data_IF_686244459116
#
_entry.id   IF_686244459116
#
_cell.length_a   1.000
_cell.length_b   1.000
_cell.length_c   1.000
_cell.angle_alpha   90.00
_cell.angle_beta   90.00
_cell.angle_gamma   90.00
#
_symmetry.space_group_name_H-M   'P 1'
#
loop_
_entity.id
_entity.type
_entity.pdbx_description
1 polymer ?
#
# COMPACT_ATOMS: atom_id res chain seq x y z
N UNK A 1 -1.48 18.82 -13.80
CA UNK A 1 -2.29 18.36 -12.69
C UNK A 1 -1.53 16.73 -12.28
N UNK A 2 -1.03 16.79 -10.91
CA UNK A 2 -0.34 15.51 -11.11
C UNK A 2 -1.67 14.52 -10.72
N UNK A 3 -1.32 13.03 -11.71
CA UNK A 3 -1.94 11.63 -11.17
C UNK A 3 -1.61 11.40 -9.68
N UNK A 4 -2.78 10.43 -9.24
CA UNK A 4 -2.69 9.88 -7.76
C UNK A 4 -1.36 9.19 -7.46
N UNK A 5 -0.93 8.59 -8.51
CA UNK A 5 0.52 7.90 -8.48
C UNK A 5 2.07 9.01 -8.56
N UNK A 6 1.92 9.99 -9.20
CA UNK A 6 2.83 11.14 -9.57
C UNK A 6 2.63 11.40 -7.86
N UNK A 7 1.69 11.89 -7.39
CA UNK A 7 1.56 12.65 -5.80
C UNK A 7 2.22 11.96 -4.58
N UNK A 8 1.45 10.68 -5.03
CA UNK A 8 2.37 9.57 -3.61
C UNK A 8 3.97 9.62 -4.17
N UNK A 9 4.18 9.29 -5.34
CA UNK A 9 5.39 9.04 -5.19
C UNK A 9 6.38 10.52 -4.67
N UNK A 10 6.22 11.59 -5.13
CA UNK A 10 6.37 12.85 -5.07
C UNK A 10 6.57 12.96 -3.32
N UNK A 11 5.54 12.55 -2.54
CA UNK A 11 5.33 12.54 -1.31
C UNK A 11 6.39 11.90 -0.83
N UNK A 12 6.80 10.67 -0.85
CA UNK A 12 7.42 9.72 -0.19
C UNK A 12 8.97 9.96 -0.85
N UNK A 13 9.32 10.43 -1.86
CA UNK A 13 10.68 11.46 -2.27
C UNK A 13 11.06 12.58 -1.93
N UNK A 14 10.28 13.51 -1.50
CA UNK A 14 10.31 14.52 -0.22
C UNK A 14 10.35 14.21 0.85
N UNK A 15 10.19 13.35 1.51
CA UNK A 15 10.06 13.48 3.09
C UNK A 15 10.87 12.15 3.07
N UNK A 16 11.80 11.30 2.38
CA UNK A 16 12.45 10.42 2.60
C UNK A 16 12.31 9.30 3.16
N UNK A 17 10.95 8.49 2.61
CA UNK A 17 10.18 7.54 2.77
C UNK A 17 10.40 6.14 1.93
N UNK A 18 10.88 5.35 2.74
CA UNK A 18 11.46 4.23 1.39
C UNK A 18 10.59 2.74 2.15
N UNK A 19 9.90 2.89 3.47
CA UNK A 19 9.73 1.68 3.54
C UNK A 19 8.64 1.66 4.52
N UNK A 20 7.19 0.79 3.91
CA UNK A 20 6.08 1.24 4.75
C UNK A 20 5.96 1.50 6.05
N UNK A 21 6.98 0.33 6.95
CA UNK A 21 6.95 1.41 7.95
C UNK A 21 7.23 2.31 8.55
N UNK A 22 7.97 2.93 7.78
CA UNK A 22 8.47 4.68 7.84
C UNK A 22 7.01 5.47 7.05
N UNK A 23 6.71 4.95 6.35
CA UNK A 23 5.50 5.70 6.54
C UNK A 23 4.51 5.80 7.31
N UNK A 24 4.25 4.63 8.02
CA UNK A 24 3.00 4.22 8.97
C UNK A 24 3.90 5.33 10.28
N UNK A 25 4.70 5.26 10.91
CA UNK A 25 5.39 6.17 11.72
C UNK A 25 5.35 7.63 11.02
N UNK A 26 5.57 8.18 9.67
CA UNK A 26 5.33 9.51 9.67
C UNK A 26 3.65 10.03 9.87
N UNK A 27 2.82 9.02 8.80
CA UNK A 27 1.41 9.02 9.37
C UNK A 27 1.14 9.35 10.90
N UNK A 28 1.57 8.21 11.78
CA UNK A 28 1.02 8.71 13.31
C UNK A 28 1.76 9.75 13.76
N UNK A 29 3.17 10.29 13.65
CA UNK A 29 3.85 11.41 13.90
C UNK A 29 2.65 12.83 13.47
N UNK A 30 2.14 12.81 12.17
CA UNK A 30 1.48 13.51 11.84
C UNK A 30 0.20 13.91 12.18
N UNK A 31 -0.30 12.62 12.39
CA UNK A 31 -2.05 12.48 13.37
C UNK A 31 -1.90 12.96 14.93
N UNK A 32 -0.53 12.74 15.38
CA UNK A 32 -0.35 13.16 17.02
C UNK A 32 0.25 14.96 17.03
N UNK A 33 0.81 14.92 15.92
CA UNK A 33 0.86 16.95 15.55
C UNK A 33 -0.48 17.63 15.23
N UNK A 34 -1.35 16.98 14.51
CA UNK A 34 -2.98 17.58 14.28
C UNK A 34 -3.10 17.06 15.84
N UNK A 35 -3.25 16.14 16.58
CA UNK A 35 -3.99 16.34 17.60
C UNK A 35 -3.28 17.52 18.96
N UNK A 36 -2.04 17.78 18.75
CA UNK A 36 -1.57 18.87 19.72
C UNK A 36 -1.86 20.28 19.45
N UNK A 37 -1.89 20.49 17.94
CA UNK A 37 -2.89 21.48 17.39
C UNK A 37 -4.33 22.18 17.81
N UNK A 38 -4.83 20.88 17.45
CA UNK A 38 -6.07 20.70 17.82
C UNK A 38 -6.57 21.66 19.26
N UNK A 39 -5.30 20.86 20.29
CA UNK A 39 -5.68 21.23 21.50
C UNK A 39 -5.14 22.48 21.99
N UNK A 40 -4.43 23.06 21.09
CA UNK A 40 -3.51 24.54 21.09
C UNK A 40 -4.89 25.55 20.71
N UNK A 41 -5.16 25.34 19.80
CA UNK A 41 -6.61 25.53 19.27
C UNK A 41 -8.10 26.03 20.12
N UNK A 42 -8.06 24.81 20.60
CA UNK A 42 -9.60 24.61 21.44
C UNK A 42 -8.87 25.44 22.64
N UNK A 43 -7.36 25.60 23.21
CA UNK A 43 -7.63 26.31 24.44
C UNK A 43 -7.58 27.90 23.86
N UNK A 44 -6.72 28.42 23.02
CA UNK A 44 -7.48 29.92 21.84
C UNK A 44 -8.79 30.24 22.16
N UNK A 45 -9.37 28.77 21.73
CA UNK A 45 -10.73 29.48 21.60
C UNK A 45 -11.81 29.65 22.48
N UNK A 46 -11.12 29.19 23.96
CA UNK A 46 -11.34 28.96 25.35
C UNK A 46 -11.05 30.28 25.87
N UNK A 47 -10.16 31.02 24.98
CA UNK A 47 -9.36 32.78 25.80
C UNK A 47 -10.16 33.56 25.27
N UNK A 48 -10.78 34.80 26.40
CA UNK A 48 -11.95 35.81 25.79
C UNK A 48 -11.54 37.00 25.83
N UNK A 49 -10.21 37.04 26.00
CA UNK A 49 -9.84 38.17 26.76
C UNK A 49 -9.39 39.31 25.59
N UNK A 50 -9.88 40.79 25.30
CA UNK A 50 -9.50 41.42 24.79
C UNK A 50 -8.55 42.50 25.25
N UNK A 51 -7.74 43.19 25.08
CA UNK A 51 -7.48 43.38 23.65
C UNK A 51 -6.91 42.12 22.44
N UNK A 52 -6.46 41.02 23.17
CA UNK A 52 -5.67 40.38 22.22
C UNK A 52 -6.82 39.43 21.22
N UNK A 53 -7.80 39.95 21.00
CA UNK A 53 -8.71 38.59 20.10
C UNK A 53 -8.03 38.85 18.93
N UNK A 54 -7.57 40.12 17.88
CA UNK A 54 -6.98 40.35 16.93
C UNK A 54 -5.74 39.13 16.45
N UNK A 55 -5.02 39.21 17.64
CA UNK A 55 -3.84 38.10 17.87
C UNK A 55 -3.98 36.75 17.90
N UNK A 56 -5.42 36.91 18.49
CA UNK A 56 -5.55 34.96 18.76
C UNK A 56 -6.68 34.69 17.55
N UNK A 57 -7.30 35.51 16.89
CA UNK A 57 -7.75 35.03 15.59
C UNK A 57 -6.58 34.47 14.82
N UNK A 58 -5.63 35.26 14.46
CA UNK A 58 -4.28 35.03 13.64
C UNK A 58 -3.89 33.66 14.09
N UNK A 59 -3.48 32.96 15.55
CA UNK A 59 -3.47 32.51 15.56
C UNK A 59 -3.61 31.38 15.39
N UNK A 60 -5.25 31.58 15.46
CA UNK A 60 -6.24 30.24 15.28
C UNK A 60 -5.88 30.17 13.54
N UNK A 61 -5.81 31.06 13.32
CA UNK A 61 -6.29 30.43 11.62
C UNK A 61 -4.95 30.10 11.21
N UNK A 62 -4.12 30.45 11.48
CA UNK A 62 -2.48 29.65 11.23
C UNK A 62 -2.40 28.05 11.56
N UNK A 63 -3.39 28.02 12.86
CA UNK A 63 -3.29 26.13 13.38
C UNK A 63 -4.47 25.66 12.34
N UNK A 64 -5.16 26.27 11.95
CA UNK A 64 -5.94 25.93 11.26
C UNK A 64 -5.56 25.60 9.71
N UNK A 65 -4.61 25.98 9.18
CA UNK A 65 -3.49 25.58 8.01
C UNK A 65 -3.05 24.61 8.41
N UNK A 66 -2.35 25.15 9.54
CA UNK A 66 -1.44 23.55 9.49
C UNK A 66 -1.94 22.53 9.72
N UNK A 67 -3.15 22.31 10.55
CA UNK A 67 -4.25 20.91 10.55
C UNK A 67 -4.46 20.49 9.41
N UNK A 68 -4.75 21.58 8.70
CA UNK A 68 -5.22 21.21 6.80
C UNK A 68 -3.78 20.35 6.15
N UNK A 69 -3.01 20.97 6.68
CA UNK A 69 -1.67 20.53 5.60
C UNK A 69 -1.43 19.41 6.43
N UNK A 70 -1.24 18.78 7.53
CA UNK A 70 -1.06 17.67 7.91
C UNK A 70 -2.45 16.69 7.67
N UNK A 71 -3.28 17.14 7.85
CA UNK A 71 -4.29 16.42 7.08
C UNK A 71 -4.62 15.68 5.86
N UNK A 72 -4.03 16.86 5.53
CA UNK A 72 -3.59 16.20 3.52
C UNK A 72 -2.59 15.46 3.31
N UNK A 73 -1.44 15.30 4.42
CA UNK A 73 -0.49 14.36 4.58
C UNK A 73 -0.90 13.32 4.82
N UNK A 74 -1.49 13.03 5.84
CA UNK A 74 -2.37 11.97 6.71
C UNK A 74 -3.17 11.35 5.45
N UNK A 75 -4.07 12.00 4.81
CA UNK A 75 -4.41 11.61 3.71
C UNK A 75 -3.79 10.99 2.29
N UNK A 76 -2.39 11.57 2.01
CA UNK A 76 -1.65 10.71 0.89
C UNK A 76 -1.32 9.46 1.79
N UNK A 77 -1.10 9.49 2.69
CA UNK A 77 -0.32 8.70 3.42
C UNK A 77 -1.45 7.24 3.34
N UNK A 78 -2.43 7.47 3.67
CA UNK A 78 -3.88 6.64 3.53
C UNK A 78 -4.13 5.85 1.88
N UNK A 79 -3.93 6.84 1.29
CA UNK A 79 -4.09 6.32 -0.19
C UNK A 79 -2.93 5.22 -0.34
N UNK A 80 -1.58 5.43 -0.13
CA UNK A 80 -0.54 4.77 -0.47
C UNK A 80 -0.71 3.89 0.22
N UNK A 81 -1.05 3.21 1.72
CA UNK A 81 -1.46 2.26 2.35
C UNK A 81 -2.68 1.06 1.77
N UNK A 82 -3.48 1.46 1.43
CA UNK A 82 -4.54 1.01 0.55
C UNK A 82 -4.26 0.74 -0.98
N UNK A 83 -3.53 1.81 -1.72
CA UNK A 83 -2.89 1.23 -2.91
C UNK A 83 -1.80 -0.11 -2.99
N UNK A 84 -0.91 0.19 -1.67
CA UNK A 84 -0.15 -1.12 -2.04
C UNK A 84 -0.52 -2.54 -1.39
N UNK A 85 -1.91 -2.43 -0.58
CA UNK A 85 -2.26 -3.20 -0.32
C UNK A 85 -3.17 -3.96 -1.82
N UNK A 86 -3.72 -3.16 -2.43
CA UNK A 86 -4.18 -3.81 -3.49
C UNK A 86 -3.45 -4.11 -4.95
N UNK A 87 -2.14 -3.50 -4.84
CA UNK A 87 -0.99 -3.90 -5.52
C UNK A 87 -0.42 -5.59 -4.82
N UNK A 88 -0.50 -5.70 -3.74
CA UNK A 88 0.16 -6.93 -3.50
C UNK A 88 -0.54 -7.92 -3.26
N UNK A 89 -1.93 -7.96 -3.16
CA UNK A 89 -3.06 -8.60 -3.49
C UNK A 89 -3.18 -9.30 -4.89
N UNK A 90 -3.43 -8.20 -6.04
CA UNK A 90 -3.33 -8.39 -7.11
C UNK A 90 -2.43 -9.19 -7.97
N UNK A 91 -0.60 -8.88 -7.48
CA UNK A 91 0.08 -9.42 -7.06
C UNK A 91 0.52 -11.21 -7.07
N UNK A 92 -0.12 -11.30 -5.60
CA UNK A 92 -0.48 -12.95 -5.33
C UNK A 92 -1.53 -13.57 -5.86
N UNK A 93 -2.66 -12.83 -6.32
CA UNK A 93 -3.45 -13.56 -7.40
C UNK A 93 -2.47 -14.32 -8.35
N UNK A 94 -1.81 -13.27 -9.12
CA UNK A 94 -0.89 -13.40 -10.05
C UNK A 94 -0.36 -14.71 -10.37
N UNK A 95 0.45 -14.35 -9.31
CA UNK A 95 1.42 -15.92 -8.59
C UNK A 95 0.58 -16.96 -8.59
N UNK A 96 -0.87 -17.13 -8.14
CA UNK A 96 -1.12 -18.28 -7.85
C UNK A 96 -1.64 -19.03 -9.54
N UNK A 97 -2.23 -17.85 -10.28
CA UNK A 97 -2.80 -17.70 -11.21
C UNK A 97 -1.83 -18.80 -11.81
N UNK A 98 -0.11 -18.30 -11.71
CA UNK A 98 0.90 -18.90 -12.79
C UNK A 98 1.26 -20.01 -12.16
N UNK A 99 1.20 -20.40 -10.91
CA UNK A 99 1.50 -21.80 -10.22
C UNK A 99 0.46 -23.08 -10.82
N UNK A 100 -0.75 -22.41 -11.04
CA UNK A 100 -2.37 -23.11 -11.61
C UNK A 100 -1.30 -23.84 -13.15
N UNK A 101 -1.10 -22.61 -13.81
CA UNK A 101 -0.63 -23.38 -15.32
C UNK A 101 0.34 -23.84 -15.45
N UNK A 102 1.43 -23.44 -14.46
CA UNK A 102 2.97 -24.66 -14.18
C UNK A 102 2.51 -26.18 -13.77
N UNK A 103 1.37 -26.04 -12.78
CA UNK A 103 1.19 -27.67 -12.61
C UNK A 103 0.27 -27.68 -13.46
N UNK A 104 -0.72 -27.41 -14.05
CA UNK A 104 -1.48 -27.99 -15.79
C UNK A 104 -0.48 -28.20 -16.43
N UNK A 105 0.54 -27.97 -16.90
CA UNK A 105 1.61 -28.18 -17.84
C UNK A 105 2.41 -29.28 -17.41
N UNK A 106 2.67 -29.20 -15.92
CA UNK A 106 3.62 -30.51 -15.82
C UNK A 106 2.62 -32.05 -15.58
N UNK A 107 1.46 -31.82 -15.29
CA UNK A 107 0.61 -32.87 -15.51
C UNK A 107 0.37 -33.58 -16.63
N UNK A 108 0.33 -32.26 -17.77
CA UNK A 108 0.19 -32.79 -19.23
C UNK A 108 1.60 -33.61 -19.63
N UNK A 109 2.07 -33.10 -19.39
CA UNK A 109 4.18 -33.80 -19.85
C UNK A 109 4.07 -35.22 -18.95
N UNK A 110 3.58 -35.45 -17.66
CA UNK A 110 3.61 -36.45 -17.43
C UNK A 110 2.71 -37.43 -17.93
N UNK A 111 1.45 -37.06 -17.95
CA UNK A 111 0.26 -38.28 -18.90
C UNK A 111 0.85 -38.07 -20.18
N UNK A 112 1.96 -37.48 -20.61
CA UNK A 112 2.89 -37.82 -22.85
C UNK A 112 3.71 -38.71 -22.13
N UNK A 113 4.22 -38.71 -20.92
CA UNK A 113 5.40 -39.63 -20.76
C UNK A 113 4.84 -40.78 -20.31
N UNK A 114 3.82 -41.02 -20.19
CA UNK A 114 3.18 -42.32 -19.85
C UNK A 114 2.90 -43.13 -20.68
N UNK A 115 1.79 -42.45 -21.82
CA UNK A 115 1.16 -43.08 -22.63
C UNK A 115 2.93 -43.41 -23.89
N UNK A 116 3.85 -42.70 -23.85
CA UNK A 116 5.15 -42.97 -23.99
C UNK A 116 5.92 -44.33 -23.49
N UNK A 117 5.56 -44.57 -22.35
CA UNK A 117 6.15 -45.71 -21.82
C UNK A 117 5.39 -46.91 -22.06
N UNK A 118 3.95 -47.21 -21.85
CA UNK A 118 3.33 -47.73 -22.38
C UNK A 118 3.21 -48.32 -23.68
N UNK A 119 3.37 -47.17 -24.71
CA UNK A 119 3.66 -47.95 -26.18
C UNK A 119 4.72 -48.32 -26.39
N UNK A 120 6.12 -48.21 -25.64
CA UNK A 120 7.39 -48.57 -25.63
C UNK A 120 6.83 -50.23 -25.19
N UNK A 121 6.37 -50.78 -24.41
CA UNK A 121 6.40 -51.55 -23.65
C UNK A 121 5.82 -52.09 -24.45
N UNK A 122 4.56 -52.19 -24.43
CA UNK A 122 4.54 -53.15 -25.60
C UNK A 122 4.90 -53.71 -26.96
N UNK A 123 6.22 -52.85 -27.26
CA UNK A 123 6.68 -53.48 -28.98
C UNK A 123 7.63 -54.28 -28.46
N UNK A 124 7.94 -54.71 -27.36
CA UNK A 124 9.03 -55.08 -27.03
C UNK A 124 8.78 -57.11 -26.78
N UNK A 125 8.87 -57.00 -26.69
CA UNK A 125 8.91 -57.59 -27.19
C UNK A 125 8.27 -58.16 -26.99
N UNK A 126 8.18 -58.52 -27.09
CA UNK A 126 8.13 -58.61 -27.09
C UNK A 126 7.58 -59.53 -26.99
N UNK A 127 7.09 -59.78 -26.29
CA UNK A 127 6.88 -60.15 -26.15
C UNK A 127 6.62 -60.79 -25.64
N UNK A 128 6.95 -60.54 -24.50
CA UNK A 128 6.82 -61.04 -23.75
C UNK A 128 7.07 -60.81 -22.68
N UNK A 129 6.47 -59.85 -22.68
CA UNK A 129 6.50 -59.41 -20.94
C UNK A 129 6.69 -58.34 -21.27
N UNK A 130 5.60 -57.80 -21.23
CA UNK A 130 5.84 -56.51 -20.79
C UNK A 130 5.83 -56.09 -20.36
#
# INVERSE_FOLDING_TARGET
MFSRYQQQTKFLWENHIETMDELLAYKENAEVQIQQLARQRKVLYRQKREPERAAREEKIKSLTQQMKALRHEVYICSDIETDAAEVQEKLRQAELAAQEERNEVKQDEQRRRSSRSDGAGSLTGYRSSH
#
